data_IF_066031671059
#
_entry.id   IF_066031671059
#
_cell.length_a   1.000
_cell.length_b   1.000
_cell.length_c   1.000
_cell.angle_alpha   90.00
_cell.angle_beta   90.00
_cell.angle_gamma   90.00
#
_symmetry.space_group_name_H-M   'P 1'
#
loop_
_entity.id
_entity.type
_entity.pdbx_description
1 polymer ?
#
# COMPACT_ATOMS: atom_id res chain seq x y z
N UNK A 1 4.25 -7.19 9.81
CA UNK A 1 3.16 -6.63 8.98
C UNK A 1 1.98 -6.26 10.37
N UNK A 2 1.67 -5.02 9.73
CA UNK A 2 0.68 -4.72 10.71
C UNK A 2 -0.94 -4.38 9.78
N UNK A 3 -1.94 -5.10 10.34
CA UNK A 3 -3.20 -4.88 9.58
C UNK A 3 -4.04 -4.59 10.37
N UNK A 4 -4.90 -3.24 9.82
CA UNK A 4 -5.35 -2.38 10.42
C UNK A 4 -7.00 -2.35 9.17
N UNK A 5 -7.72 -1.62 10.32
CA UNK A 5 -8.99 -1.70 9.97
C UNK A 5 -9.16 -0.28 8.68
N UNK A 6 -10.49 -0.91 7.89
CA UNK A 6 -11.13 0.93 7.45
C UNK A 6 -10.97 1.81 8.06
N UNK A 7 -11.69 1.81 8.91
CA UNK A 7 -11.91 2.74 9.86
C UNK A 7 -10.75 3.47 10.51
N UNK A 8 -9.48 2.66 11.22
CA UNK A 8 -8.37 2.87 11.66
C UNK A 8 -8.09 3.92 10.54
N UNK A 9 -7.71 3.49 9.56
CA UNK A 9 -7.00 4.09 8.26
C UNK A 9 -7.55 5.62 8.03
N UNK A 10 -8.84 5.49 7.83
CA UNK A 10 -9.57 6.93 7.90
C UNK A 10 -9.12 7.83 8.86
N UNK A 11 -8.84 7.10 10.14
CA UNK A 11 -8.40 8.20 11.41
C UNK A 11 -7.15 8.43 11.26
N UNK A 12 -6.21 7.34 10.94
CA UNK A 12 -4.76 8.04 10.91
C UNK A 12 -4.37 9.32 10.48
N UNK A 13 -5.08 9.89 9.26
CA UNK A 13 -4.74 11.13 8.90
C UNK A 13 -3.92 10.67 7.52
N UNK A 14 -3.56 11.84 6.72
CA UNK A 14 -3.07 11.82 5.70
C UNK A 14 -1.74 12.65 5.45
N UNK A 15 -1.34 13.51 6.50
CA UNK A 15 -0.25 14.46 6.27
C UNK A 15 0.91 13.37 5.55
N UNK A 16 1.76 13.94 4.88
CA UNK A 16 2.55 13.25 3.96
C UNK A 16 2.61 11.84 3.12
N UNK A 17 1.30 11.68 3.03
CA UNK A 17 0.52 10.52 2.23
C UNK A 17 0.29 10.78 0.94
N UNK A 18 1.18 9.50 -0.26
CA UNK A 18 0.66 9.74 -1.51
C UNK A 18 -0.28 8.60 -2.03
N UNK A 19 -1.66 8.63 -2.35
CA UNK A 19 -2.24 8.04 -2.71
C UNK A 19 -1.82 7.67 -4.19
N UNK A 20 -1.94 6.06 -4.31
CA UNK A 20 -1.46 6.04 -5.89
C UNK A 20 -2.05 4.60 -6.24
N UNK A 21 -2.93 4.68 -7.78
CA UNK A 21 -3.55 4.34 -8.45
C UNK A 21 -2.45 3.35 -8.90
N UNK A 22 -3.13 2.25 -9.55
CA UNK A 22 -2.33 0.63 -9.44
C UNK A 22 -1.84 1.54 -11.01
N UNK A 23 -2.33 2.00 -12.16
CA UNK A 23 -1.93 2.09 -13.14
C UNK A 23 -0.87 3.60 -13.02
N UNK A 24 -0.19 4.02 -12.08
CA UNK A 24 1.06 4.96 -12.07
C UNK A 24 2.17 4.35 -11.78
N UNK A 25 3.38 4.88 -12.54
CA UNK A 25 4.63 4.77 -12.81
C UNK A 25 5.31 5.40 -11.29
N UNK A 26 5.44 4.36 -10.33
CA UNK A 26 6.08 4.89 -9.26
C UNK A 26 7.70 5.59 -9.57
N UNK A 27 8.29 5.93 -10.75
CA UNK A 27 9.45 6.56 -11.17
C UNK A 27 9.24 7.87 -11.71
N UNK A 28 7.93 8.17 -12.07
CA UNK A 28 7.28 9.56 -12.22
C UNK A 28 7.30 10.24 -10.98
N UNK A 29 7.41 10.03 -9.80
CA UNK A 29 6.91 11.01 -8.65
C UNK A 29 8.31 11.47 -7.95
N UNK A 30 7.66 12.47 -7.48
CA UNK A 30 8.71 13.10 -6.31
C UNK A 30 7.88 12.92 -5.38
N UNK A 31 9.01 12.32 -4.67
CA UNK A 31 8.71 11.69 -3.35
C UNK A 31 9.15 12.22 -2.07
N UNK A 32 9.91 13.57 -2.66
CA UNK A 32 10.17 14.43 -1.35
C UNK A 32 8.83 15.13 -0.04
N UNK A 33 9.55 14.80 1.29
CA UNK A 33 8.23 15.14 2.15
C UNK A 33 7.32 13.94 2.30
N UNK A 34 7.55 12.67 1.58
CA UNK A 34 6.45 11.77 1.86
C UNK A 34 6.76 10.75 2.47
N UNK A 35 6.29 10.16 3.21
CA UNK A 35 6.35 9.09 4.31
C UNK A 35 5.74 8.00 4.28
N UNK A 36 4.60 7.94 3.50
CA UNK A 36 3.49 7.44 3.64
C UNK A 36 3.26 7.15 2.45
N UNK A 37 2.80 5.87 1.53
CA UNK A 37 2.46 5.63 -0.12
C UNK A 37 1.20 4.25 0.32
N UNK A 38 -0.15 4.88 -0.29
CA UNK A 38 -0.98 4.23 0.15
C UNK A 38 -1.38 3.56 -1.60
N UNK A 39 -0.63 1.77 -1.39
CA UNK A 39 -1.05 1.66 -2.97
C UNK A 39 -2.49 0.84 -3.32
N UNK A 40 -3.15 1.24 -4.23
CA UNK A 40 -4.48 1.12 -4.21
C UNK A 40 -4.35 -0.47 -5.04
N UNK A 41 -5.38 -1.91 -4.27
CA UNK A 41 -5.74 -3.06 -5.10
C UNK A 41 -7.60 -2.70 -5.05
N UNK A 42 -7.74 -2.26 -6.73
CA UNK A 42 -8.75 -2.29 -7.30
C UNK A 42 -9.74 -3.40 -7.42
N UNK A 43 -8.72 -5.08 -7.77
CA UNK A 43 -9.11 -5.89 -7.51
C UNK A 43 -7.75 -6.65 -6.98
N UNK A 44 -8.36 -8.19 -5.79
CA UNK A 44 -7.85 -8.76 -5.53
C UNK A 44 -6.42 -9.57 -6.17
N UNK A 45 -7.24 -9.66 -7.65
CA UNK A 45 -6.40 -10.68 -9.06
C UNK A 45 -5.50 -9.74 -9.65
N UNK A 46 -5.56 -8.45 -9.44
CA UNK A 46 -4.63 -7.00 -10.31
C UNK A 46 -2.99 -7.02 -9.35
N UNK A 47 -2.36 -7.83 -10.22
CA UNK A 47 -0.69 -7.56 -9.39
C UNK A 47 0.06 -6.43 -9.35
N UNK A 48 -0.55 -5.37 -9.97
CA UNK A 48 0.16 -3.79 -10.83
C UNK A 48 0.52 -3.42 -9.10
N UNK A 49 -0.09 -3.06 -8.10
CA UNK A 49 0.34 -2.68 -7.05
C UNK A 49 1.71 -3.25 -6.16
N UNK A 50 2.01 -4.97 -6.73
CA UNK A 50 3.02 -5.40 -6.57
C UNK A 50 3.92 -4.34 -7.28
N UNK A 51 3.79 -4.42 -8.38
CA UNK A 51 5.22 -4.36 -9.03
C UNK A 51 5.72 -2.33 -8.70
N UNK A 52 4.65 -1.62 -8.51
CA UNK A 52 4.83 -0.67 -7.77
C UNK A 52 5.14 -0.31 -6.33
N UNK A 53 4.91 -1.80 -5.47
CA UNK A 53 5.36 -1.54 -4.15
C UNK A 53 7.13 -2.12 -4.79
N UNK A 54 7.34 -3.02 -5.06
CA UNK A 54 8.88 -3.66 -5.52
C UNK A 54 10.00 -2.48 -5.83
N UNK A 55 9.40 -1.62 -7.19
CA UNK A 55 9.69 -0.44 -7.43
C UNK A 55 10.31 0.82 -6.38
N UNK A 56 9.34 0.96 -5.71
CA UNK A 56 9.58 2.00 -4.53
C UNK A 56 10.50 1.90 -3.39
N UNK A 57 10.17 0.27 -3.03
CA UNK A 57 11.58 -0.16 -2.32
C UNK A 57 12.96 -1.05 -2.64
N UNK A 58 12.86 -1.20 -4.09
CA UNK A 58 14.22 -1.87 -4.56
C UNK A 58 14.82 -1.26 -5.27
N UNK A 59 14.08 -0.03 -6.33
CA UNK A 59 14.61 0.97 -7.61
C UNK A 59 14.80 2.29 -6.35
N UNK A 60 13.40 2.84 -6.14
CA UNK A 60 13.65 4.41 -5.74
C UNK A 60 14.21 4.16 -4.27
N UNK A 61 14.44 3.49 -3.24
CA UNK A 61 15.09 2.96 -1.68
C UNK A 61 13.89 3.76 -0.94
N UNK A 62 12.55 4.17 -1.56
CA UNK A 62 11.63 4.61 -0.64
C UNK A 62 11.76 4.04 1.07
N UNK A 63 12.45 4.86 1.81
CA UNK A 63 11.95 4.31 3.29
C UNK A 63 11.36 4.16 4.47
N UNK A 64 9.62 5.23 3.95
CA UNK A 64 8.69 5.13 4.47
C UNK A 64 7.41 4.07 4.36
N UNK A 65 6.49 3.94 4.55
CA UNK A 65 5.06 3.04 4.99
C UNK A 65 4.86 2.88 3.59
N UNK A 66 4.53 1.67 3.68
CA UNK A 66 3.91 1.20 2.22
C UNK A 66 2.26 0.69 2.94
N UNK A 67 1.16 0.82 2.25
CA UNK A 67 0.34 0.42 3.02
C UNK A 67 -0.48 0.18 1.59
N UNK A 68 -1.15 -1.44 1.56
CA UNK A 68 -2.10 -1.78 0.68
C UNK A 68 -3.72 -1.78 1.05
N UNK A 69 -4.35 -1.12 0.40
CA UNK A 69 -5.38 -0.58 0.24
C UNK A 69 -6.66 -1.22 -0.93
N UNK A 70 -7.66 -1.14 -1.01
CA UNK A 70 -9.11 -1.36 -1.01
C UNK A 70 -9.39 -2.99 -1.17
N UNK A 71 -9.34 -3.87 -2.62
CA UNK A 71 -9.83 -5.10 -2.12
C UNK A 71 -8.28 -6.13 -1.81
N UNK A 72 -8.12 -5.99 -0.29
CA UNK A 72 -7.26 -6.45 0.02
C UNK A 72 -7.74 -7.95 1.21
N UNK A 73 -7.22 -9.20 0.27
CA UNK A 73 -6.93 -10.43 0.70
C UNK A 73 -6.25 -10.87 2.05
N UNK A 74 -7.06 -11.83 3.20
CA UNK A 74 -5.79 -11.83 3.98
C UNK A 74 -5.11 -13.19 3.07
N UNK A 75 -5.22 -13.76 2.32
CA UNK A 75 -4.52 -14.89 1.95
C UNK A 75 -3.35 -14.05 1.26
N UNK A 76 -3.37 -12.64 1.09
CA UNK A 76 -2.14 -12.10 0.38
C UNK A 76 -1.49 -11.38 1.27
N UNK A 77 -1.83 -11.58 2.25
CA UNK A 77 -0.87 -11.08 3.27
C UNK A 77 1.04 -10.99 3.31
N UNK A 78 1.16 -12.35 3.07
CA UNK A 78 2.09 -12.65 3.52
C UNK A 78 3.24 -12.27 2.00
N UNK A 79 2.75 -12.18 0.84
CA UNK A 79 3.50 -11.88 -0.54
C UNK A 79 3.24 -10.88 -0.43
N UNK A 80 2.32 -9.87 0.40
CA UNK A 80 2.60 -8.22 0.34
C UNK A 80 3.29 -7.78 1.48
N UNK A 81 3.86 -8.38 2.09
CA UNK A 81 5.05 -8.39 3.20
C UNK A 81 6.04 -8.77 2.72
N UNK A 82 6.25 -9.50 1.83
CA UNK A 82 7.65 -9.46 1.02
C UNK A 82 8.04 -8.90 -0.06
N UNK A 83 7.06 -8.06 -0.71
CA UNK A 83 7.16 -7.18 -1.54
C UNK A 83 7.35 -6.01 -0.89
N UNK A 84 6.97 -5.48 0.22
CA UNK A 84 7.51 -4.16 1.43
C UNK A 84 6.57 -3.96 1.61
N UNK A 85 5.72 -4.52 1.43
CA UNK A 85 4.20 -3.63 2.52
C UNK A 85 4.38 -3.71 4.00
N UNK A 86 4.41 -2.86 4.22
CA UNK A 86 4.17 -2.80 6.27
C UNK A 86 2.95 -2.85 6.92
N UNK A 87 1.44 -2.20 6.16
CA UNK A 87 0.50 -2.03 6.43
C UNK A 87 -0.26 -2.73 5.71
N UNK A 88 -1.40 -3.18 5.96
CA UNK A 88 -2.67 -3.50 4.84
C UNK A 88 -3.64 -3.36 5.63
N UNK A 89 -4.36 -2.85 5.19
CA UNK A 89 -5.94 -2.17 5.70
C UNK A 89 -6.99 -3.00 4.49
N UNK A 90 -7.65 -3.27 5.48
CA UNK A 90 -8.55 -4.36 5.79
C UNK A 90 -10.13 -3.86 5.23
N UNK A 91 -10.38 -4.35 3.82
CA UNK A 91 -12.15 -3.39 3.91
C UNK A 91 -13.27 -4.02 5.04
N UNK A 92 -13.82 -3.02 4.73
CA UNK A 92 -14.87 -3.18 5.69
C UNK A 92 -16.20 -4.59 5.70
N UNK A 93 -15.83 -5.01 6.78
CA UNK A 93 -16.75 -6.49 6.80
C UNK A 93 -16.38 -7.68 6.38
N UNK A 94 -14.29 -7.58 6.52
CA UNK A 94 -13.80 -8.55 6.37
C UNK A 94 -13.31 -8.62 7.65
N UNK A 95 -13.25 -9.82 8.41
CA UNK A 95 -12.23 -10.39 9.26
C UNK A 95 -11.03 -10.74 9.44
N UNK A 96 -10.53 -10.20 10.30
CA UNK A 96 -8.99 -10.66 10.24
C UNK A 96 -8.47 -11.74 10.82
#
# INVERSE_FOLDING_TARGET
>A
MKIITAQEHQTAGKAGTLELANDVDPRTLDLNGVTRIDLQFPAFTDGRAYSQAFLLRRRLRFAGELRATGDVLIDQLVQMQRTGFDVAVLAEGVDA
#
